data_IF_079975783224
#
_entry.id   IF_079975783224
#
_cell.length_a   1.000
_cell.length_b   1.000
_cell.length_c   1.000
_cell.angle_alpha   90.00
_cell.angle_beta   90.00
_cell.angle_gamma   90.00
#
_symmetry.space_group_name_H-M   'P 1'
#
loop_
_entity.id
_entity.type
_entity.pdbx_description
1 polymer ?
#
# COMPACT_ATOMS: atom_id res chain seq x y z
N UNK A 1 -4.56 -14.28 -23.00
CA UNK A 1 -3.81 -13.11 -22.17
C UNK A 1 -4.56 -12.53 -21.28
N UNK A 2 -5.75 -11.87 -21.30
CA UNK A 2 -7.03 -11.64 -20.26
C UNK A 2 -6.82 -12.50 -18.59
N UNK A 3 -6.64 -13.50 -19.31
CA UNK A 3 -6.89 -14.47 -17.69
C UNK A 3 -5.14 -14.77 -17.00
N UNK A 4 -4.06 -14.36 -17.85
CA UNK A 4 -2.34 -13.91 -17.36
C UNK A 4 -2.89 -12.84 -16.86
N UNK A 5 -3.27 -11.71 -17.02
CA UNK A 5 -3.33 -10.31 -16.18
C UNK A 5 -4.64 -10.15 -15.23
N UNK A 6 -5.49 -10.77 -15.23
CA UNK A 6 -6.25 -11.00 -13.93
C UNK A 6 -5.62 -11.70 -13.07
N UNK A 7 -5.01 -12.74 -13.11
CA UNK A 7 -4.14 -13.89 -12.39
C UNK A 7 -3.03 -13.01 -11.49
N UNK A 8 -2.19 -12.58 -12.70
CA UNK A 8 -1.04 -11.24 -11.73
C UNK A 8 -1.98 -10.15 -11.02
N UNK A 9 -3.04 -9.73 -11.38
CA UNK A 9 -3.73 -8.51 -10.43
C UNK A 9 -4.20 -9.48 -9.54
N UNK A 10 -4.80 -10.59 -9.25
CA UNK A 10 -5.12 -10.91 -8.34
C UNK A 10 -4.10 -11.50 -7.04
N UNK A 11 -2.53 -11.98 -7.56
CA UNK A 11 -1.62 -12.54 -7.02
C UNK A 11 -1.18 -11.23 -6.56
N UNK A 12 -0.78 -10.38 -7.14
CA UNK A 12 -0.32 -9.18 -6.25
C UNK A 12 -1.14 -8.42 -5.35
N UNK A 13 -2.13 -8.10 -5.99
CA UNK A 13 -3.02 -8.00 -4.27
C UNK A 13 -3.48 -8.58 -3.15
N UNK A 14 -3.04 -9.84 -3.74
CA UNK A 14 -3.05 -10.63 -2.07
C UNK A 14 -1.71 -10.67 -1.37
N UNK A 15 -0.53 -10.81 -2.23
CA UNK A 15 0.79 -10.00 -1.54
C UNK A 15 0.49 -9.17 -0.95
N UNK A 16 -0.06 -7.60 -1.53
CA UNK A 16 -0.35 -6.35 -1.17
C UNK A 16 -0.73 -7.05 0.52
N UNK A 17 -2.07 -7.39 0.51
CA UNK A 17 -2.48 -8.05 1.39
C UNK A 17 -1.70 -8.60 2.71
N UNK A 18 -1.34 -9.44 2.26
CA UNK A 18 -0.27 -10.62 3.43
C UNK A 18 0.60 -9.36 3.96
N UNK A 19 1.57 -8.88 3.27
CA UNK A 19 2.24 -7.96 3.50
C UNK A 19 2.08 -6.66 4.20
N UNK A 20 0.65 -6.43 4.06
CA UNK A 20 0.65 -5.20 4.70
C UNK A 20 -0.18 -5.45 5.77
N UNK A 21 -0.27 -6.62 6.51
CA UNK A 21 -1.07 -7.38 7.82
C UNK A 21 0.39 -7.77 8.25
N UNK A 22 1.53 -8.27 7.56
CA UNK A 22 2.96 -8.82 8.16
C UNK A 22 3.54 -7.47 8.79
N UNK A 23 3.68 -6.17 7.74
CA UNK A 23 4.08 -5.26 8.05
C UNK A 23 3.69 -4.21 9.43
N UNK A 24 2.45 -4.31 9.18
CA UNK A 24 1.17 -3.44 10.72
C UNK A 24 2.02 -4.31 11.70
N UNK A 25 1.41 -5.66 11.95
CA UNK A 25 2.02 -6.20 12.96
C UNK A 25 3.26 -6.18 13.69
N UNK A 26 4.19 -5.94 12.71
CA UNK A 26 5.92 -6.23 12.74
C UNK A 26 6.21 -4.30 13.63
N UNK A 27 5.84 -3.80 12.42
CA UNK A 27 6.65 -2.14 12.68
C UNK A 27 4.97 -1.38 13.81
N UNK A 28 4.46 -2.22 14.36
CA UNK A 28 2.89 -1.71 15.64
C UNK A 28 2.54 -0.63 15.04
N UNK A 29 2.16 -0.73 13.91
CA UNK A 29 1.37 0.91 12.45
C UNK A 29 0.07 -0.20 11.51
N UNK A 30 0.02 0.69 11.04
CA UNK A 30 -1.21 0.20 9.85
C UNK A 30 -0.43 0.15 8.68
N UNK A 31 -0.18 -0.52 7.64
CA UNK A 31 0.25 -0.36 6.30
C UNK A 31 -0.21 0.11 5.47
N UNK A 32 -1.78 0.08 5.65
CA UNK A 32 -2.37 0.96 4.19
C UNK A 32 -3.00 2.30 5.00
N UNK A 33 -3.04 3.40 4.10
CA UNK A 33 -3.65 4.62 4.65
C UNK A 33 -5.21 4.43 4.20
N UNK A 34 -5.73 5.09 5.90
CA UNK A 34 -6.76 5.01 6.46
C UNK A 34 -8.31 5.11 5.35
N UNK A 35 -8.09 6.34 4.48
CA UNK A 35 -9.03 6.17 3.61
C UNK A 35 -9.41 5.22 2.48
N UNK A 36 -7.95 4.41 2.16
CA UNK A 36 -8.05 3.80 0.88
C UNK A 36 -8.15 2.57 1.68
N UNK A 37 -8.02 1.91 2.88
CA UNK A 37 -8.56 0.90 3.56
C UNK A 37 -9.86 0.96 3.66
N UNK A 38 -10.72 2.42 4.22
CA UNK A 38 -12.10 1.68 3.69
C UNK A 38 -13.05 2.05 2.35
N UNK A 39 -12.55 2.66 1.53
CA UNK A 39 -12.74 2.04 0.31
C UNK A 39 -12.42 1.02 -0.21
N UNK A 40 -11.54 0.20 0.05
CA UNK A 40 -11.04 -1.03 -0.41
C UNK A 40 -11.89 -1.92 0.42
N UNK A 41 -12.48 -2.11 1.87
CA UNK A 41 -12.75 -2.48 2.11
C UNK A 41 -14.69 -2.24 1.75
N UNK A 42 -15.25 -1.55 1.40
CA UNK A 42 -16.59 -0.98 1.24
C UNK A 42 -16.17 -1.89 -0.42
N UNK A 43 -15.64 -1.35 -1.02
CA UNK A 43 -15.62 -1.83 -2.51
C UNK A 43 -15.87 -3.52 -2.64
N UNK A 44 -14.81 -4.32 -1.48
CA UNK A 44 -15.49 -5.78 -1.47
C UNK A 44 -16.02 -6.38 -0.95
N UNK A 45 -16.23 -5.92 0.22
CA UNK A 45 -18.04 -5.77 0.85
C UNK A 45 -19.19 -5.67 -0.40
N UNK A 46 -19.10 -5.02 -0.60
CA UNK A 46 -20.45 -4.06 -1.98
C UNK A 46 -20.42 -5.48 -2.87
N UNK A 47 -19.23 -5.73 -3.46
CA UNK A 47 -19.12 -6.22 -5.01
C UNK A 47 -19.28 -7.80 -4.22
N UNK A 48 -18.81 -8.48 -3.21
CA UNK A 48 -18.45 -9.86 -2.44
C UNK A 48 -20.54 -9.74 -2.39
N UNK A 49 -21.10 -9.34 -1.61
CA UNK A 49 -22.69 -9.69 -0.91
C UNK A 49 -23.11 -9.31 -2.89
N UNK A 50 -23.16 -8.67 -3.65
CA UNK A 50 -23.37 -8.81 -5.23
C UNK A 50 -23.73 -9.95 -5.53
N UNK A 51 -22.46 -10.06 -5.88
CA UNK A 51 -21.77 -11.90 -6.40
C UNK A 51 -22.79 -12.54 -5.54
N UNK A 52 -22.57 -12.85 -4.62
CA UNK A 52 -23.55 -13.97 -3.73
C UNK A 52 -24.77 -14.00 -3.95
N UNK A 53 -25.34 -12.56 -4.33
CA UNK A 53 -26.83 -12.64 -4.05
C UNK A 53 -27.18 -13.12 -5.80
N UNK A 54 -26.18 -12.83 -6.74
CA UNK A 54 -26.55 -12.79 -8.09
C UNK A 54 -26.03 -14.44 -8.65
N UNK A 55 -25.16 -15.05 -7.86
CA UNK A 55 -25.03 -16.53 -8.21
C UNK A 55 -23.27 -16.75 -7.31
N UNK A 56 -22.86 -17.83 -6.66
CA UNK A 56 -21.42 -17.84 -6.24
C UNK A 56 -20.65 -17.65 -7.72
N UNK A 57 -19.71 -16.86 -8.01
CA UNK A 57 -18.70 -16.77 -8.99
C UNK A 57 -17.42 -16.85 -8.39
N UNK A 58 -16.07 -17.17 -9.08
CA UNK A 58 -14.89 -17.58 -8.78
C UNK A 58 -14.60 -15.46 -8.38
N UNK A 59 -14.83 -14.89 -8.87
CA UNK A 59 -14.70 -13.21 -8.41
C UNK A 59 -14.97 -12.94 -6.84
N UNK A 60 -16.44 -13.37 -6.45
CA UNK A 60 -17.01 -13.29 -5.42
C UNK A 60 -16.19 -14.11 -4.30
N UNK A 61 -16.23 -15.23 -4.51
CA UNK A 61 -14.69 -16.12 -3.30
C UNK A 61 -13.89 -15.19 -3.36
N UNK A 62 -13.60 -14.46 -4.26
CA UNK A 62 -11.86 -13.66 -4.04
C UNK A 62 -12.37 -12.18 -3.28
N UNK A 63 -13.53 -11.99 -3.80
CA UNK A 63 -13.78 -10.37 -3.13
C UNK A 63 -14.06 -10.51 -1.01
N UNK A 64 -14.63 -11.72 -0.81
CA UNK A 64 -14.54 -12.33 0.41
C UNK A 64 -13.84 -12.55 0.87
N UNK A 65 -12.98 -13.20 0.47
CA UNK A 65 -11.16 -13.38 1.11
C UNK A 65 -10.74 -12.47 0.91
N UNK A 66 -10.41 -11.26 0.18
CA UNK A 66 -9.70 -10.02 0.19
C UNK A 66 -10.55 -8.99 1.58
N UNK A 67 -11.71 -9.06 1.44
CA UNK A 67 -12.70 -8.39 2.63
C UNK A 67 -12.31 -9.50 3.84
N UNK A 68 -11.95 -10.08 4.21
CA UNK A 68 -11.52 -10.79 5.31
C UNK A 68 -9.85 -10.04 5.67
N UNK A 69 -9.10 -10.08 4.46
CA UNK A 69 -8.17 -9.79 4.78
C UNK A 69 -8.03 -8.08 4.98
N UNK A 70 -9.37 -7.69 4.66
CA UNK A 70 -9.14 -6.24 4.81
C UNK A 70 -9.45 -6.05 6.53
N UNK A 71 -10.41 -6.90 6.90
CA UNK A 71 -10.58 -6.93 8.16
C UNK A 71 -9.49 -7.31 8.94
N UNK A 72 -8.79 -8.12 9.16
CA UNK A 72 -7.56 -7.90 9.64
C UNK A 72 -6.68 -6.51 9.24
N UNK A 73 -6.35 -6.02 8.22
CA UNK A 73 -5.95 -4.24 8.07
C UNK A 73 -6.30 -3.50 9.15
N UNK A 74 -8.09 -3.54 9.26
CA UNK A 74 -8.75 -2.89 9.85
C UNK A 74 -7.90 -3.07 11.71
N UNK A 75 -7.82 -4.26 12.00
CA UNK A 75 -7.75 -4.61 13.53
C UNK A 75 -6.49 -3.76 13.54
N UNK A 76 -5.20 -4.09 12.90
CA UNK A 76 -4.00 -3.20 12.72
C UNK A 76 -4.33 -1.76 13.00
N UNK A 77 -5.07 -1.06 12.46
CA UNK A 77 -5.07 0.63 12.30
C UNK A 77 -6.31 0.71 13.59
N UNK A 78 -7.15 -0.04 14.09
CA UNK A 78 -7.51 0.45 15.16
C UNK A 78 -6.89 0.07 16.51
N UNK A 79 -5.94 -1.36 16.49
CA UNK A 79 -5.01 -1.15 17.73
C UNK A 79 -3.82 -0.13 17.47
N UNK A 80 -3.65 -0.47 16.36
CA UNK A 80 -2.01 0.85 16.36
C UNK A 80 -2.05 2.21 15.76
N UNK A 81 -3.34 2.75 15.16
CA UNK A 81 -3.35 3.92 14.67
C UNK A 81 -3.76 5.15 15.26
N UNK A 82 -3.93 4.92 16.01
CA UNK A 82 -4.66 6.12 17.62
C UNK A 82 -3.27 7.55 18.12
N UNK A 83 -1.70 6.11 18.08
CA UNK A 83 -0.75 6.41 18.64
C UNK A 83 -0.13 7.45 17.35
N UNK A 84 -0.64 7.21 16.61
CA UNK A 84 0.19 8.29 15.24
C UNK A 84 -0.96 9.39 15.06
N UNK A 85 -1.73 9.63 15.58
CA UNK A 85 -2.44 10.74 15.62
C UNK A 85 -2.17 11.89 16.35
N UNK A 86 -2.38 13.46 16.42
CA UNK A 86 -2.13 14.34 17.27
C UNK A 86 -3.09 13.99 18.76
N UNK A 87 -2.08 14.30 19.61
CA UNK A 87 -2.18 14.39 21.35
C UNK A 87 -4.12 14.49 21.30
N UNK A 88 -4.25 15.60 20.90
CA UNK A 88 -5.88 16.03 21.09
C UNK A 88 -7.28 14.75 20.50
N UNK A 89 -6.44 13.59 19.60
CA UNK A 89 -7.36 13.07 19.29
C UNK A 89 -7.43 11.98 20.55
N UNK A 90 -8.50 11.73 21.31
CA UNK A 90 -9.17 11.12 22.25
C UNK A 90 -9.76 9.80 22.01
N UNK A 91 -9.33 8.79 22.35
CA UNK A 91 -10.36 7.48 22.41
C UNK A 91 -12.00 7.51 21.71
N UNK A 92 -12.98 8.39 22.14
CA UNK A 92 -14.34 8.78 21.21
C UNK A 92 -14.22 9.29 20.06
N UNK A 93 -12.83 10.38 19.86
CA UNK A 93 -13.17 11.12 18.65
C UNK A 93 -12.37 10.06 18.07
N UNK A 94 -11.23 8.95 18.11
CA UNK A 94 -10.80 7.76 17.13
C UNK A 94 -11.73 7.01 16.65
N UNK A 95 -12.49 6.69 17.29
CA UNK A 95 -13.69 5.80 16.99
C UNK A 95 -14.63 6.33 16.33
N UNK A 96 -15.30 7.44 16.65
CA UNK A 96 -15.84 8.46 15.48
C UNK A 96 -15.40 8.82 14.50
N UNK A 97 -14.36 9.26 14.34
CA UNK A 97 -13.93 9.30 12.59
C UNK A 97 -13.30 8.18 12.04
N UNK A 98 -13.27 6.78 12.79
CA UNK A 98 -13.20 5.92 12.32
C UNK A 98 -14.62 5.25 11.73
N UNK A 99 -15.34 4.93 12.23
CA UNK A 99 -16.84 4.90 12.01
C UNK A 99 -16.85 5.91 10.34
N UNK A 100 -16.58 7.27 10.57
CA UNK A 100 -17.13 8.46 9.99
C UNK A 100 -16.41 8.06 8.35
N UNK A 101 -15.33 7.56 8.41
CA UNK A 101 -14.44 7.10 6.95
C UNK A 101 -15.26 6.10 6.92
N UNK A 102 -15.05 4.97 7.75
CA UNK A 102 -15.79 3.73 7.12
C UNK A 102 -17.24 3.86 6.25
N UNK A 103 -17.87 4.38 6.70
CA UNK A 103 -19.32 4.99 6.71
C UNK A 103 -19.40 5.76 5.22
N UNK A 104 -18.14 7.01 5.19
CA UNK A 104 -18.16 7.30 3.74
C UNK A 104 -17.49 6.50 2.60
N UNK A 105 -16.47 5.32 2.67
CA UNK A 105 -16.16 4.79 1.91
C UNK A 105 -17.65 3.56 1.35
N UNK A 106 -18.69 3.15 1.92
CA UNK A 106 -19.49 2.88 2.08
C UNK A 106 -20.40 3.52 1.39
N UNK A 107 -20.64 4.59 1.56
CA UNK A 107 -21.49 5.76 0.78
C UNK A 107 -21.19 5.95 -0.52
N UNK A 108 -19.88 6.45 -0.44
CA UNK A 108 -19.05 6.42 -1.84
C UNK A 108 -19.14 5.60 -3.01
N UNK A 109 -19.00 4.10 -2.37
CA UNK A 109 -19.56 2.70 -3.49
C UNK A 109 -21.13 2.67 -3.51
N UNK A 110 -21.94 3.36 -2.70
CA UNK A 110 -23.08 2.67 -2.98
C UNK A 110 -23.58 4.31 -4.19
N UNK A 111 -23.10 5.14 -4.30
CA UNK A 111 -23.68 6.20 -5.37
C UNK A 111 -22.81 5.95 -6.60
N UNK A 112 -21.61 5.26 -6.24
CA UNK A 112 -21.35 4.42 -7.97
C UNK A 112 -21.67 3.78 -8.63
N UNK A 113 -22.42 3.01 -7.54
CA UNK A 113 -23.49 1.47 -8.18
C UNK A 113 -24.85 2.72 -8.43
N UNK A 114 -25.53 3.21 -7.88
CA UNK A 114 -26.26 4.10 -8.18
C UNK A 114 -26.28 4.75 -9.72
N UNK A 115 -25.67 5.53 -9.73
CA UNK A 115 -24.94 6.14 -10.87
C UNK A 115 -24.41 5.10 -11.89
N UNK A 116 -23.51 4.82 -12.28
CA UNK A 116 -22.83 3.99 -12.87
C UNK A 116 -23.34 2.90 -13.33
N UNK A 117 -24.29 2.24 -12.47
CA UNK A 117 -24.43 0.37 -12.63
C UNK A 117 -23.55 -0.46 -12.33
N UNK A 118 -23.27 -1.56 -11.74
CA UNK A 118 -22.14 -2.32 -11.33
C UNK A 118 -21.19 -2.77 -12.20
N UNK A 119 -21.24 -2.92 -13.45
CA UNK A 119 -20.65 -3.13 -14.37
C UNK A 119 -19.55 -2.20 -14.23
N UNK A 120 -19.36 -0.58 -14.45
CA UNK A 120 -19.12 -0.06 -14.57
C UNK A 120 -18.03 0.88 -13.26
N UNK A 121 -19.41 0.96 -12.16
CA UNK A 121 -19.17 1.14 -10.98
C UNK A 121 -18.06 0.54 -10.09
N UNK A 122 -17.57 -0.98 -10.72
CA UNK A 122 -16.49 -1.65 -9.82
C UNK A 122 -15.32 -1.46 -10.66
N UNK A 123 -15.43 -0.73 -11.87
CA UNK A 123 -13.87 -1.00 -12.49
C UNK A 123 -13.76 0.92 -12.48
N UNK A 124 -14.64 1.75 -12.76
CA UNK A 124 -14.18 3.06 -12.23
C UNK A 124 -13.65 3.43 -10.76
N UNK A 125 -14.70 3.09 -9.41
CA UNK A 125 -14.28 3.58 -8.26
C UNK A 125 -13.24 2.20 -8.05
N UNK A 126 -12.49 1.28 -8.73
CA UNK A 126 -11.55 0.61 -8.06
C UNK A 126 -10.15 1.57 -8.86
N UNK A 127 -10.29 2.11 -9.58
CA UNK A 127 -9.18 2.68 -10.59
C UNK A 127 -9.28 4.25 -9.46
N UNK A 128 -10.04 4.89 -9.72
CA UNK A 128 -10.02 6.44 -8.64
C UNK A 128 -9.45 5.87 -7.10
N UNK A 129 -10.36 5.04 -6.34
CA UNK A 129 -9.84 4.25 -4.75
C UNK A 129 -8.48 4.06 -5.02
N UNK A 130 -7.62 3.61 -5.84
CA UNK A 130 -6.57 3.22 -6.18
C UNK A 130 -5.53 4.23 -6.24
N UNK A 131 -5.62 5.22 -7.02
CA UNK A 131 -5.45 6.55 -7.81
C UNK A 131 -5.21 7.48 -6.18
N UNK A 132 -6.56 7.23 -5.29
CA UNK A 132 -6.22 7.74 -3.92
C UNK A 132 -5.06 6.85 -3.45
N UNK A 133 -5.09 6.24 -3.50
CA UNK A 133 -4.23 5.24 -2.17
C UNK A 133 -2.80 5.14 -2.50
N UNK A 134 -2.35 5.28 -4.36
CA UNK A 134 -1.17 5.58 -4.71
C UNK A 134 -0.33 6.99 -3.45
N UNK A 135 -1.50 8.13 -4.16
CA UNK A 135 -1.31 9.06 -3.04
C UNK A 135 -0.65 9.32 -1.97
N UNK A 136 -1.76 8.72 -0.61
CA UNK A 136 -1.62 8.36 0.33
C UNK A 136 -0.74 7.42 0.38
N UNK A 137 0.33 6.70 0.03
CA UNK A 137 1.35 6.02 0.22
C UNK A 137 2.33 7.08 0.28
N UNK A 138 2.50 7.64 -0.30
CA UNK A 138 3.58 8.88 -0.71
C UNK A 138 3.23 9.52 0.71
N UNK A 139 2.22 10.47 1.00
CA UNK A 139 1.89 10.52 2.02
C UNK A 139 2.02 10.20 3.29
N UNK A 140 1.46 8.95 3.48
CA UNK A 140 2.09 8.04 4.66
C UNK A 140 3.85 8.17 4.58
N UNK A 141 4.72 8.13 3.91
CA UNK A 141 6.07 8.05 3.60
C UNK A 141 6.27 9.56 4.65
N UNK A 142 6.00 10.59 3.71
CA UNK A 142 6.17 11.84 4.26
C UNK A 142 5.82 11.78 5.45
N UNK A 143 4.71 11.57 6.10
CA UNK A 143 4.20 12.21 7.28
C UNK A 143 4.88 11.23 8.26
N UNK A 144 5.71 10.24 7.85
CA UNK A 144 6.37 8.71 9.09
C UNK A 144 8.15 9.59 8.85
N UNK A 145 8.17 10.16 8.18
CA UNK A 145 9.44 10.58 7.79
C UNK A 145 10.35 9.19 7.21
N UNK A 146 9.78 8.64 6.59
CA UNK A 146 10.59 7.27 6.29
C UNK A 146 9.74 6.02 6.00
N UNK A 147 10.14 4.59 5.73
CA UNK A 147 9.38 3.55 5.56
C UNK A 147 8.83 2.99 6.64
N UNK A 148 8.39 3.82 7.74
CA UNK A 148 7.76 2.99 8.73
C UNK A 148 6.74 2.29 8.26
N UNK A 149 6.07 0.86 8.26
CA UNK A 149 4.63 0.72 8.69
C UNK A 149 4.66 0.68 6.32
N UNK A 150 5.42 0.36 6.11
CA UNK A 150 5.69 0.37 4.34
C UNK A 150 6.96 -0.49 4.23
N UNK A 151 6.99 -1.23 2.97
CA UNK A 151 7.42 -2.03 2.37
C UNK A 151 7.74 -1.82 1.10
N UNK A 152 8.70 -2.13 0.25
CA UNK A 152 9.14 -2.20 -1.51
C UNK A 152 7.87 -3.59 -2.08
N UNK A 153 7.79 -4.67 -0.94
CA UNK A 153 7.07 -5.49 -1.52
C UNK A 153 5.54 -4.87 -1.85
N UNK A 154 5.38 -4.44 -0.94
CA UNK A 154 3.45 -3.69 -1.25
C UNK A 154 3.83 -2.59 -2.20
N UNK A 155 5.05 -1.90 -2.27
CA UNK A 155 4.75 -0.82 -3.70
C UNK A 155 4.76 -1.49 -4.81
N UNK A 156 6.15 -2.53 -5.05
CA UNK A 156 6.27 -3.34 -6.09
C UNK A 156 4.47 -4.17 -7.11
N UNK A 157 4.32 -4.65 -5.66
CA UNK A 157 3.09 -5.60 -5.77
C UNK A 157 1.90 -5.14 -5.99
N UNK A 158 1.25 -3.42 -5.54
CA UNK A 158 0.69 -2.91 -6.35
C UNK A 158 0.71 -2.13 -6.75
N UNK A 159 1.96 -1.93 -7.32
CA UNK A 159 2.22 -1.11 -9.13
C UNK A 159 1.80 -2.45 -9.95
N UNK A 160 2.42 -3.61 -9.82
CA UNK A 160 2.03 -4.56 -11.01
C UNK A 160 0.42 -5.39 -10.76
N UNK A 161 -0.10 -4.63 -9.74
CA UNK A 161 -1.73 -4.94 -9.54
C UNK A 161 -2.55 -4.06 -10.33
N UNK A 162 -1.77 -3.25 -10.31
CA UNK A 162 -2.69 -2.08 -10.98
C UNK A 162 -2.43 -1.83 -12.47
N UNK A 163 -1.05 -2.00 -12.76
CA UNK A 163 -0.46 -2.30 -13.94
C UNK A 163 -1.37 -3.42 -15.00
N UNK A 164 -1.44 -4.50 -14.46
CA UNK A 164 -2.44 -5.41 -15.00
C UNK A 164 -4.02 -5.17 -15.39
N UNK A 165 -4.00 -4.55 -14.66
CA UNK A 165 -6.20 -4.06 -14.72
C UNK A 165 -5.77 -2.82 -15.87
N UNK A 166 -4.59 -2.34 -15.81
CA UNK A 166 -4.54 -0.83 -16.98
C UNK A 166 -4.45 -1.22 -18.01
N UNK A 167 -3.90 -2.32 -18.54
CA UNK A 167 -3.53 -3.05 -19.55
C UNK A 167 -4.78 -3.52 -20.19
N UNK A 168 -5.34 -4.73 -19.33
CA UNK A 168 -6.50 -5.18 -19.36
C UNK A 168 -7.72 -4.48 -20.00
N UNK A 169 -8.39 -3.24 -18.48
CA UNK A 169 -9.54 -2.69 -19.23
C UNK A 169 -9.06 -1.84 -20.11
N UNK A 170 -7.92 -0.84 -20.04
CA UNK A 170 -7.69 -0.08 -20.69
C UNK A 170 -6.75 0.04 -22.26
N UNK A 171 -6.07 -0.72 -22.35
CA UNK A 171 -5.74 -1.54 -23.88
C UNK A 171 -6.49 -2.13 -24.39
N UNK A 172 -7.02 -3.18 -23.98
CA UNK A 172 -7.24 -4.24 -24.40
C UNK A 172 -8.99 -4.41 -24.72
N UNK A 173 -9.75 -4.09 -23.75
CA UNK A 173 -10.60 -3.25 -23.93
C UNK A 173 -11.44 -2.03 -24.37
N UNK A 174 -10.35 -1.12 -24.77
CA UNK A 174 -10.19 0.14 -25.01
C UNK A 174 -10.88 1.00 -24.65
N UNK A 175 -10.67 1.47 -23.25
CA UNK A 175 -11.35 1.91 -22.03
C UNK A 175 -10.22 3.43 -21.99
N UNK A 176 -10.45 4.41 -22.35
CA UNK A 176 -9.28 5.56 -22.93
C UNK A 176 -9.22 6.09 -21.15
N UNK A 177 -10.37 6.15 -19.99
CA UNK A 177 -10.67 6.38 -18.76
C UNK A 177 -9.83 5.86 -18.02
N UNK A 178 -10.05 4.29 -17.51
CA UNK A 178 -9.18 3.38 -17.27
C UNK A 178 -7.59 3.69 -17.63
N UNK A 179 -7.24 3.59 -18.88
CA UNK A 179 -6.02 4.04 -19.33
C UNK A 179 -5.36 5.25 -18.63
N UNK A 180 -6.16 6.29 -18.71
CA UNK A 180 -5.65 7.62 -17.92
C UNK A 180 -5.54 7.51 -16.25
N UNK A 181 -6.74 6.91 -15.94
CA UNK A 181 -6.83 6.84 -14.23
C UNK A 181 -5.07 5.49 -13.80
N UNK A 182 -5.11 4.76 -14.71
CA UNK A 182 -3.79 3.58 -14.48
C UNK A 182 -2.39 4.42 -15.14
N UNK A 183 -2.78 5.01 -15.91
CA UNK A 183 -1.07 6.13 -16.27
C UNK A 183 -0.85 6.56 -15.07
N UNK A 184 -2.09 7.60 -14.79
CA UNK A 184 -1.86 8.26 -13.07
C UNK A 184 -1.26 7.47 -11.62
N UNK A 185 -2.09 6.49 -11.53
CA UNK A 185 -1.51 5.82 -10.70
C UNK A 185 -0.02 4.95 -10.87
N UNK A 186 0.55 4.55 -12.36
CA UNK A 186 1.75 4.26 -12.25
C UNK A 186 2.84 5.44 -11.82
N UNK A 187 2.37 6.50 -12.05
CA UNK A 187 3.09 8.03 -12.12
C UNK A 187 3.33 7.69 -10.09
N UNK A 188 2.62 7.67 -9.62
CA UNK A 188 2.74 7.97 -8.09
C UNK A 188 3.49 6.63 -7.47
N UNK A 189 2.93 5.26 -8.23
CA UNK A 189 3.16 4.32 -7.27
C UNK A 189 4.99 4.32 -7.95
N UNK A 190 5.48 4.55 -9.47
CA UNK A 190 6.90 4.78 -9.24
C UNK A 190 7.83 5.35 -8.87
N UNK A 191 7.22 6.80 -8.54
CA UNK A 191 7.39 7.85 -7.58
C UNK A 191 7.39 6.90 -5.79
N UNK A 192 6.72 6.70 -5.39
CA UNK A 192 6.67 6.14 -3.85
C UNK A 192 7.83 4.65 -4.11
N UNK A 193 7.82 3.78 -5.09
CA UNK A 193 8.95 2.71 -5.13
C UNK A 193 10.53 3.33 -4.86
N UNK A 194 10.64 4.58 -5.50
CA UNK A 194 11.48 5.48 -5.87
C UNK A 194 12.26 6.11 -4.52
N UNK A 195 11.20 6.47 -3.37
CA UNK A 195 10.85 6.98 -2.00
C UNK A 195 11.63 5.66 -1.41
N UNK A 196 11.14 4.15 -1.47
CA UNK A 196 11.74 2.97 -0.64
C UNK A 196 12.61 2.55 -0.76
N UNK A 197 13.04 2.91 -2.48
CA UNK A 197 14.74 2.15 -2.58
C UNK A 197 15.61 3.45 -2.03
N UNK A 198 15.08 4.77 -2.18
CA UNK A 198 16.36 5.96 -1.68
C UNK A 198 16.67 5.47 -0.43
N UNK A 199 16.03 5.06 0.37
CA UNK A 199 15.66 4.66 1.72
C UNK A 199 17.00 3.57 2.38
N UNK A 200 16.44 2.43 1.30
CA UNK A 200 17.55 1.00 2.11
C UNK A 200 18.82 1.29 1.14
N UNK A 201 19.26 2.51 0.31
CA UNK A 201 20.69 2.82 0.47
C UNK A 201 21.10 3.74 0.99
N UNK A 202 20.91 4.15 2.33
CA UNK A 202 20.96 5.22 3.09
C UNK A 202 21.79 4.45 4.24
N UNK A 203 21.15 3.49 4.54
CA UNK A 203 22.42 2.60 5.70
C UNK A 203 23.69 2.31 5.22
N UNK A 204 23.31 1.72 4.16
CA UNK A 204 24.67 1.07 3.66
C UNK A 204 25.36 2.37 3.40
N UNK A 205 25.39 3.07 3.14
CA UNK A 205 26.36 4.71 3.31
C UNK A 205 26.43 4.93 4.12
N UNK A 206 25.42 5.45 4.87
CA UNK A 206 25.96 5.60 6.60
C UNK A 206 26.77 4.71 6.87
N UNK A 207 26.70 3.48 7.04
CA UNK A 207 27.39 2.37 7.43
C UNK A 207 29.12 2.54 6.97
N UNK A 208 29.26 2.68 5.21
CA UNK A 208 30.37 2.93 4.79
C UNK A 208 31.78 4.10 5.13
N UNK A 209 30.58 5.30 5.51
CA UNK A 209 30.74 6.61 5.75
C UNK A 209 31.65 6.37 6.94
N UNK A 210 30.67 5.90 8.07
CA UNK A 210 31.37 5.60 8.89
C UNK A 210 32.49 4.44 9.53
N UNK A 211 32.53 3.71 8.68
CA UNK A 211 33.64 2.84 8.35
C UNK A 211 35.11 3.37 7.94
N UNK A 212 34.38 4.34 6.80
CA UNK A 212 36.13 5.41 6.00
C UNK A 212 36.23 6.01 7.35
N UNK A 213 35.63 7.20 8.25
CA UNK A 213 36.19 7.35 9.02
C UNK A 213 36.54 7.18 10.43
N UNK A 214 35.92 5.93 10.19
CA UNK A 214 36.93 5.23 11.54
C UNK A 214 38.39 4.77 11.16
N UNK A 215 38.54 4.33 9.72
CA UNK A 215 39.70 4.10 9.14
C UNK A 215 40.60 5.10 8.92
N UNK A 216 40.19 6.20 8.85
CA UNK A 216 41.07 7.77 8.72
C UNK A 216 41.42 7.90 9.79
N UNK A 217 40.92 8.09 11.06
CA UNK A 217 41.19 8.08 12.57
C UNK A 217 42.27 7.40 13.29
N UNK A 218 42.25 6.24 12.34
CA UNK A 218 43.11 5.44 13.12
C UNK A 218 44.95 5.44 13.70
N UNK A 219 44.94 5.26 14.40
CA UNK A 219 46.89 5.79 14.20
C UNK A 219 47.56 5.10 14.02
N UNK A 220 48.37 5.57 12.83
CA UNK A 220 49.42 5.21 12.28
C UNK A 220 49.90 3.85 13.08
N UNK A 221 50.26 2.98 12.36
CA UNK A 221 50.93 1.90 13.19
C UNK A 221 52.39 2.22 13.43
N UNK A 222 52.37 2.11 14.29
CA UNK A 222 53.90 2.41 15.69
C UNK A 222 55.04 1.73 14.66
N UNK A 223 55.80 1.94 13.56
CA UNK A 223 57.02 1.16 13.04
C UNK A 223 57.99 1.64 14.37
N UNK A 224 58.36 0.08 14.95
CA UNK A 224 58.81 -0.48 15.54
C UNK A 224 60.24 0.02 15.31
N UNK A 225 60.96 1.04 15.82
CA UNK A 225 62.57 1.59 15.51
C UNK A 225 63.38 -0.12 15.67
N UNK A 226 64.60 -0.04 14.90
CA UNK A 226 65.26 -1.18 14.67
C UNK A 226 65.90 -1.23 16.14
N UNK A 227 66.15 -2.37 16.76
CA UNK A 227 66.69 -2.44 18.01
C UNK A 227 68.17 -2.16 18.07
N UNK A 228 69.05 -1.06 18.70
CA UNK A 228 69.92 -1.01 18.11
C UNK A 228 71.24 -1.83 18.76
N UNK A 229 71.32 -3.24 19.50
CA UNK A 229 71.34 -4.18 20.24
C UNK A 229 72.86 -5.06 18.76
N UNK A 230 72.61 -4.64 17.27
CA UNK A 230 72.97 -5.85 16.46
C UNK A 230 73.99 -4.95 15.63
#
# INVERSE_FOLDING_TARGET
MDLILTLVSGIAWTVVYVEAIRVGLRDRTYAMPLAALALNFAWESVYAVRDFATGVSPQGVVNVVWAAADIVIISTYLRFGRPELPRFVTRPLFAAWSVLVFATGFAVQGLFLAHFGAHDASRYSAFLQNLLMSGLFIGLYAARQGPRGQSPTIAVAKWLGTLAPTLLFGVLEHSPFVLGLGLLCSVFDLVYIGLLLRDRRRPDRAESEAGAEAAASAPAPVRSLPDPSR
#
